data_IF_949865365854
#
_entry.id   IF_949865365854
#
_cell.length_a   1.000
_cell.length_b   1.000
_cell.length_c   1.000
_cell.angle_alpha   90.00
_cell.angle_beta   90.00
_cell.angle_gamma   90.00
#
_symmetry.space_group_name_H-M   'P 1'
#
loop_
_entity.id
_entity.type
_entity.pdbx_description
1 polymer ?
#
# COMPACT_ATOMS: atom_id res chain seq x y z
N UNK A 1 11.82 34.23 3.10
CA UNK A 1 12.23 32.72 3.63
C UNK A 1 10.87 31.90 4.40
N UNK A 2 9.65 32.73 3.99
CA UNK A 2 8.41 32.66 4.53
C UNK A 2 7.94 30.98 4.20
N UNK A 3 8.17 31.12 2.94
CA UNK A 3 8.16 29.88 1.83
C UNK A 3 8.68 28.62 1.80
N UNK A 4 9.97 28.67 2.29
CA UNK A 4 10.70 27.72 2.37
C UNK A 4 10.11 26.54 4.04
N UNK A 5 9.74 27.16 4.87
CA UNK A 5 9.12 26.40 6.32
C UNK A 5 8.07 25.99 5.52
N UNK A 6 7.12 26.57 5.02
CA UNK A 6 5.33 25.82 4.42
C UNK A 6 5.95 24.19 3.82
N UNK A 7 7.31 24.47 2.74
CA UNK A 7 7.10 23.44 1.94
C UNK A 7 7.71 22.20 2.70
N UNK A 8 8.40 22.53 3.85
CA UNK A 8 9.38 21.80 4.57
C UNK A 8 8.66 20.80 5.27
N UNK A 9 7.57 21.41 6.38
CA UNK A 9 6.53 21.38 7.11
C UNK A 9 5.69 20.37 6.17
N UNK A 10 5.11 20.84 4.70
CA UNK A 10 4.12 20.30 4.09
C UNK A 10 4.92 18.39 3.67
N UNK A 11 5.77 18.75 3.44
CA UNK A 11 6.77 17.04 3.00
C UNK A 11 6.66 16.13 4.47
N UNK A 12 6.93 16.43 5.40
CA UNK A 12 7.14 16.26 6.40
C UNK A 12 5.94 15.68 7.44
N UNK A 13 4.76 16.21 7.18
CA UNK A 13 3.91 16.43 7.50
C UNK A 13 2.86 14.94 6.68
N UNK A 14 3.10 15.13 5.65
CA UNK A 14 2.92 13.95 4.34
C UNK A 14 3.36 12.60 4.59
N UNK A 15 5.27 12.84 5.09
CA UNK A 15 5.65 11.66 5.14
C UNK A 15 5.08 11.24 6.86
N UNK A 16 5.21 11.69 7.42
CA UNK A 16 4.12 11.71 9.12
C UNK A 16 3.17 10.96 8.47
N UNK A 17 2.39 11.13 7.93
CA UNK A 17 0.97 10.68 7.68
C UNK A 17 0.79 9.53 6.56
N UNK A 18 1.51 9.47 5.66
CA UNK A 18 2.30 8.15 5.26
C UNK A 18 2.56 6.99 6.19
N UNK A 19 3.77 7.36 6.99
CA UNK A 19 4.26 6.33 7.86
C UNK A 19 3.22 6.17 9.10
N UNK A 20 2.23 6.75 9.54
CA UNK A 20 0.99 6.30 10.36
C UNK A 20 -0.09 5.49 9.58
N UNK A 21 0.01 5.63 8.56
CA UNK A 21 -0.89 5.00 7.45
C UNK A 21 -0.64 3.35 7.56
N UNK A 22 1.24 3.77 7.19
CA UNK A 22 1.96 2.25 7.00
C UNK A 22 1.41 1.59 7.95
N UNK A 23 1.63 2.12 9.67
CA UNK A 23 1.70 1.97 10.44
C UNK A 23 0.44 0.61 11.01
N UNK A 24 -0.81 1.88 11.03
CA UNK A 24 -2.40 1.58 10.77
C UNK A 24 -2.63 0.27 10.17
N UNK A 25 -2.63 -0.07 8.54
CA UNK A 25 -2.37 -1.46 7.84
C UNK A 25 -1.55 -2.38 8.56
N UNK A 26 0.06 -2.09 8.79
CA UNK A 26 0.40 -3.43 9.31
C UNK A 26 -0.38 -3.55 10.63
N UNK A 27 -1.32 -2.93 11.58
CA UNK A 27 -1.36 -3.46 12.69
C UNK A 27 -3.12 -4.33 12.26
N UNK A 28 -3.85 -3.84 11.61
CA UNK A 28 -5.09 -3.97 10.78
C UNK A 28 -4.67 -5.21 10.02
N UNK A 29 -3.27 -5.98 9.35
CA UNK A 29 -3.01 -7.35 9.50
C UNK A 29 -3.13 -8.21 10.15
N UNK A 30 -2.23 -7.30 11.39
CA UNK A 30 -2.20 -8.73 12.60
C UNK A 30 -3.80 -8.59 13.15
N UNK A 31 -4.69 -8.29 12.68
CA UNK A 31 -5.87 -8.56 13.45
C UNK A 31 -6.88 -9.36 12.24
N UNK A 32 -6.67 -9.18 11.04
CA UNK A 32 -7.20 -9.80 10.00
C UNK A 32 -6.18 -9.58 8.90
N UNK A 33 -6.18 -11.05 9.08
CA UNK A 33 -4.89 -11.52 8.06
C UNK A 33 -5.39 -11.05 6.51
N UNK A 34 -5.72 -11.96 6.57
CA UNK A 34 -7.19 -11.86 5.13
C UNK A 34 -7.48 -10.96 4.07
N UNK A 35 -7.59 -9.53 4.83
CA UNK A 35 -8.14 -8.65 4.33
C UNK A 35 -7.47 -7.84 3.00
N UNK A 36 -8.14 -8.40 2.41
CA UNK A 36 -7.88 -7.04 0.96
C UNK A 36 -7.92 -6.14 0.61
N UNK A 37 -8.95 -5.60 1.47
CA UNK A 37 -9.30 -4.14 1.18
C UNK A 37 -7.65 -3.48 2.17
N UNK A 38 -7.41 -4.12 3.51
CA UNK A 38 -5.48 -3.44 3.89
C UNK A 38 -4.71 -3.93 3.07
N UNK A 39 -4.73 -5.04 2.58
CA UNK A 39 -3.80 -5.39 1.13
C UNK A 39 -3.90 -4.00 0.02
N UNK A 40 -4.93 -4.06 -0.41
CA UNK A 40 -5.13 -3.18 -1.37
C UNK A 40 -4.40 -1.36 -1.04
N UNK A 41 -4.90 -0.71 0.16
CA UNK A 41 -4.37 0.67 0.91
C UNK A 41 -3.22 0.40 1.64
N UNK A 42 -2.38 -0.82 1.42
CA UNK A 42 -0.75 -1.58 1.61
C UNK A 42 -0.20 -0.75 0.19
N UNK A 43 -0.33 -1.30 -0.57
CA UNK A 43 -0.51 -1.41 -2.36
C UNK A 43 -0.30 0.27 -2.41
N UNK A 44 -1.22 0.70 -2.30
CA UNK A 44 -1.37 2.32 -2.74
C UNK A 44 -0.11 2.87 -2.25
N UNK A 45 -0.29 2.94 -0.68
CA UNK A 45 0.60 3.43 0.37
C UNK A 45 2.20 3.60 -0.14
N UNK A 46 2.82 2.38 -0.63
CA UNK A 46 3.93 1.67 -1.17
C UNK A 46 3.84 2.86 -1.97
N UNK A 47 3.44 2.67 -3.76
CA UNK A 47 3.39 2.96 -4.86
C UNK A 47 3.37 4.71 -4.79
N UNK A 48 2.67 5.32 -3.53
CA UNK A 48 2.40 6.80 -3.10
C UNK A 48 4.00 7.07 -2.80
N UNK A 49 5.00 6.30 -2.13
CA UNK A 49 6.17 6.49 -1.76
C UNK A 49 7.34 6.29 -2.59
N UNK A 50 6.66 5.63 -3.60
CA UNK A 50 7.58 4.74 -4.86
C UNK A 50 8.50 4.42 -4.58
N UNK A 51 7.93 3.38 -3.54
CA UNK A 51 8.54 2.28 -2.99
C UNK A 51 8.47 1.12 -3.45
N UNK A 52 8.95 0.97 -4.73
CA UNK A 52 9.17 -0.35 -5.75
C UNK A 52 9.38 -1.88 -5.03
N UNK A 53 10.12 -1.93 -4.10
CA UNK A 53 10.11 -3.11 -2.85
C UNK A 53 9.30 -3.63 -1.96
N UNK A 54 8.59 -2.35 -1.35
CA UNK A 54 7.61 -2.06 -0.96
C UNK A 54 6.61 -2.95 -1.32
N UNK A 55 6.00 -2.29 -2.26
CA UNK A 55 4.78 -2.92 -3.52
C UNK A 55 5.02 -4.13 -3.50
N UNK A 56 6.13 -4.21 -4.43
CA UNK A 56 5.77 -5.95 -4.78
C UNK A 56 6.11 -6.80 -3.18
N UNK A 57 6.73 -6.27 -2.09
CA UNK A 57 6.15 -7.63 -1.17
C UNK A 57 4.71 -7.54 -0.85
N UNK A 58 3.99 -6.70 -0.75
CA UNK A 58 2.25 -6.07 -0.84
C UNK A 58 1.94 -7.28 -1.32
N UNK A 59 2.05 -6.96 -3.06
CA UNK A 59 1.51 -7.93 -3.77
C UNK A 59 1.90 -9.25 -3.04
N UNK A 60 3.22 -10.05 -3.04
CA UNK A 60 3.34 -11.42 -3.03
C UNK A 60 3.41 -11.69 -1.52
N UNK A 61 2.84 -10.91 -0.68
CA UNK A 61 2.52 -11.25 0.60
C UNK A 61 0.57 -11.35 0.56
N UNK A 62 -0.11 -11.47 -0.13
CA UNK A 62 -1.60 -11.33 -0.96
C UNK A 62 -2.01 -12.50 -1.79
N UNK A 63 -1.02 -12.59 -2.65
CA UNK A 63 -0.75 -14.01 -3.25
C UNK A 63 -0.86 -14.86 -2.48
N UNK A 64 0.42 -15.08 -1.95
CA UNK A 64 0.80 -16.41 -0.77
C UNK A 64 -0.49 -16.72 -0.16
N UNK A 65 -0.91 -15.26 0.80
CA UNK A 65 -2.06 -15.85 1.36
C UNK A 65 -3.38 -16.63 0.67
N UNK A 66 -3.77 -15.96 -0.15
CA UNK A 66 -4.71 -16.29 -1.11
C UNK A 66 -4.91 -17.73 -1.51
N UNK A 67 -3.33 -17.79 -2.34
CA UNK A 67 -3.11 -19.07 -2.39
C UNK A 67 -3.21 -20.07 -1.29
N UNK A 68 -3.04 -20.15 -0.40
CA UNK A 68 -3.07 -20.95 0.91
C UNK A 68 -4.27 -21.20 1.25
N UNK A 69 -5.37 -19.75 0.88
CA UNK A 69 -6.63 -20.11 1.22
C UNK A 69 -7.71 -21.08 0.29
N UNK A 70 -6.66 -21.39 -0.79
CA UNK A 70 -7.43 -21.71 -2.04
C UNK A 70 -8.63 -20.46 -2.61
N UNK A 71 -8.25 -19.26 -2.44
CA UNK A 71 -8.98 -18.46 -2.88
C UNK A 71 -8.80 -17.72 -3.85
N UNK A 72 -9.57 -16.91 -4.53
CA UNK A 72 -9.34 -16.34 -5.87
C UNK A 72 -9.36 -14.62 -5.01
N UNK A 73 -8.18 -13.79 -5.79
CA UNK A 73 -8.41 -12.60 -5.49
C UNK A 73 -9.75 -11.76 -5.95
N UNK A 74 -9.82 -10.67 -5.15
CA UNK A 74 -10.93 -9.73 -5.82
C UNK A 74 -11.02 -9.29 -6.86
N UNK A 75 -11.52 -8.90 -7.95
CA UNK A 75 -11.19 -8.40 -9.33
C UNK A 75 -10.63 -6.77 -9.22
N UNK A 76 -11.29 -6.45 -7.95
CA UNK A 76 -10.58 -4.71 -7.95
C UNK A 76 -9.38 -5.03 -7.51
N UNK A 77 -8.85 -6.00 -6.95
CA UNK A 77 -7.29 -6.18 -6.47
C UNK A 77 -6.33 -6.34 -7.47
N UNK A 78 -6.82 -7.26 -8.59
CA UNK A 78 -6.21 -7.82 -9.90
C UNK A 78 -6.02 -6.54 -10.29
N UNK A 79 -7.50 -5.45 -10.62
CA UNK A 79 -6.77 -4.57 -11.44
C UNK A 79 -6.19 -3.30 -10.76
N UNK A 80 -6.22 -2.99 -9.69
CA UNK A 80 -5.19 -2.38 -9.00
C UNK A 80 -3.85 -2.53 -9.16
N UNK A 81 -3.45 -4.53 -8.93
CA UNK A 81 -2.46 -4.56 -9.44
C UNK A 81 -1.82 -4.59 -10.39
N UNK A 82 -2.77 -4.54 -11.58
CA UNK A 82 -2.66 -3.87 -13.18
C UNK A 82 -1.78 -2.73 -13.13
N UNK A 83 -2.59 -1.60 -12.54
CA UNK A 83 -2.11 -0.48 -12.61
C UNK A 83 -1.47 0.00 -11.94
N UNK A 84 -0.76 -0.28 -10.80
CA UNK A 84 0.58 -0.17 -10.17
C UNK A 84 1.57 -0.44 -10.48
N UNK A 85 1.51 -1.70 -10.97
CA UNK A 85 2.78 -2.38 -12.07
C UNK A 85 3.01 -1.64 -13.15
N UNK A 86 2.27 -0.83 -13.76
CA UNK A 86 2.10 -0.09 -14.91
C UNK A 86 1.81 -1.11 -16.35
N UNK A 87 1.05 -1.52 -16.41
CA UNK A 87 0.06 -3.15 -16.83
C UNK A 87 -0.92 -2.13 -17.17
N UNK A 88 -1.12 -1.12 -16.98
CA UNK A 88 -2.60 -0.68 -17.21
C UNK A 88 -2.13 0.27 -18.52
N UNK A 89 -3.02 0.10 -19.91
CA UNK A 89 -2.80 0.75 -21.45
C UNK A 89 -3.01 2.16 -20.97
#
# INVERSE_FOLDING_TARGET
MVQTIVAWRMVSGTAHVLAAARQAVAIGLTVEEVSEVLYRDWMRLEHALANRPGLHTAIISLQTITHALRSDLEPETEALIDELMGHAA
#
